data_IF_018240410155
#
_entry.id   IF_018240410155
#
_cell.length_a   1.000
_cell.length_b   1.000
_cell.length_c   1.000
_cell.angle_alpha   90.00
_cell.angle_beta   90.00
_cell.angle_gamma   90.00
#
_symmetry.space_group_name_H-M   'P 1'
#
loop_
_entity.id
_entity.type
_entity.pdbx_description
1 polymer ?
#
# COMPACT_ATOMS: atom_id res chain seq x y z
N UNK A 1 -12.37 34.70 -28.67
CA UNK A 1 -12.12 33.88 -27.81
C UNK A 1 -12.63 32.24 -27.49
N UNK A 2 -11.77 31.63 -28.35
CA UNK A 2 -12.15 30.29 -28.13
C UNK A 2 -11.09 29.47 -27.02
N UNK A 3 -11.55 29.30 -25.69
CA UNK A 3 -10.82 28.62 -24.69
C UNK A 3 -10.06 27.35 -25.50
N UNK A 4 -9.61 26.56 -25.30
CA UNK A 4 -10.17 24.91 -25.79
C UNK A 4 -10.71 24.14 -24.37
N UNK A 5 -11.95 24.24 -24.24
CA UNK A 5 -12.55 23.10 -23.14
C UNK A 5 -11.41 21.79 -23.25
N UNK A 6 -10.46 21.93 -22.05
CA UNK A 6 -10.27 20.55 -21.91
C UNK A 6 -10.89 19.23 -21.73
N UNK A 7 -11.30 17.84 -22.53
CA UNK A 7 -12.28 17.63 -21.85
C UNK A 7 -11.61 16.34 -20.92
N UNK A 8 -11.43 16.34 -19.75
CA UNK A 8 -10.84 15.74 -18.41
C UNK A 8 -11.72 14.36 -18.08
N UNK A 9 -12.95 14.53 -18.69
CA UNK A 9 -13.81 13.17 -17.77
C UNK A 9 -13.07 11.72 -18.06
N UNK A 10 -12.32 11.43 -19.14
CA UNK A 10 -11.77 10.08 -19.29
C UNK A 10 -10.57 10.30 -17.68
N UNK A 11 -9.84 11.57 -17.55
CA UNK A 11 -8.82 11.42 -16.35
C UNK A 11 -9.77 11.24 -15.51
N UNK A 12 -11.01 11.64 -14.99
CA UNK A 12 -11.37 11.65 -13.87
C UNK A 12 -12.10 10.26 -13.38
N UNK A 13 -12.53 9.75 -14.70
CA UNK A 13 -12.84 7.91 -14.65
C UNK A 13 -11.93 7.32 -14.18
N UNK A 14 -10.56 7.92 -14.37
CA UNK A 14 -9.32 6.75 -14.44
C UNK A 14 -8.91 6.86 -13.46
N UNK A 15 -9.39 8.29 -12.36
CA UNK A 15 -8.32 8.56 -11.07
C UNK A 15 -9.71 7.65 -10.08
N UNK A 16 -11.00 7.56 -10.12
CA UNK A 16 -11.95 7.14 -9.58
C UNK A 16 -11.93 5.23 -9.58
N UNK A 17 -10.85 4.99 -10.66
CA UNK A 17 -10.89 3.61 -10.72
C UNK A 17 -9.52 3.52 -10.32
N UNK A 18 -8.49 3.81 -10.23
CA UNK A 18 -7.39 3.77 -9.08
C UNK A 18 -6.90 3.60 -7.89
N UNK A 19 -8.27 4.82 -7.46
CA UNK A 19 -8.95 4.52 -5.90
C UNK A 19 -9.70 3.30 -5.67
N UNK A 20 -10.39 2.70 -6.22
CA UNK A 20 -11.37 2.06 -6.26
C UNK A 20 -10.36 0.63 -5.93
N UNK A 21 -9.66 0.40 -7.16
CA UNK A 21 -8.64 -0.58 -7.28
C UNK A 21 -7.28 -0.90 -5.74
N UNK A 22 -7.24 0.27 -5.27
CA UNK A 22 -5.81 0.39 -4.98
C UNK A 22 -7.13 0.40 -3.32
N UNK A 23 -7.73 0.97 -3.08
CA UNK A 23 -8.58 0.27 -1.88
C UNK A 23 -9.31 -1.27 -1.84
N UNK A 24 -9.58 -1.81 -3.20
CA UNK A 24 -9.50 -3.21 -2.98
C UNK A 24 -8.67 -4.43 -2.49
N UNK A 25 -7.93 -3.74 -3.18
CA UNK A 25 -6.33 -4.38 -2.66
C UNK A 25 -5.80 -4.20 -1.49
N UNK A 26 -5.92 -2.69 -0.36
CA UNK A 26 -5.42 -2.53 0.74
C UNK A 26 -6.45 -3.50 1.41
N UNK A 27 -7.72 -3.41 1.38
CA UNK A 27 -8.75 -4.38 2.11
C UNK A 27 -8.34 -5.67 1.94
N UNK A 28 -8.03 -6.61 0.67
CA UNK A 28 -7.44 -7.92 0.82
C UNK A 28 -5.95 -7.79 1.57
N UNK A 29 -5.22 -7.40 1.47
CA UNK A 29 -4.14 -7.22 2.25
C UNK A 29 -3.92 -7.10 3.71
N UNK A 30 -4.94 -6.33 4.17
CA UNK A 30 -5.65 -6.20 5.68
C UNK A 30 -6.22 -7.55 5.93
N UNK A 31 -6.79 -8.03 5.24
CA UNK A 31 -7.83 -9.52 5.86
C UNK A 31 -6.34 -10.82 6.03
N UNK A 32 -5.87 -10.64 4.86
CA UNK A 32 -4.49 -11.87 5.17
C UNK A 32 -3.42 -11.06 6.38
N UNK A 33 -3.09 -9.82 6.22
CA UNK A 33 -2.37 -9.59 7.67
C UNK A 33 -2.84 -9.68 9.30
N UNK A 34 -4.68 -9.77 9.63
CA UNK A 34 -5.11 -10.28 10.64
C UNK A 34 -5.41 -11.69 10.68
N UNK A 35 -5.31 -12.38 9.93
CA UNK A 35 -5.93 -13.47 9.66
C UNK A 35 -4.61 -14.54 9.94
N UNK A 36 -3.10 -14.25 9.40
CA UNK A 36 -1.66 -14.19 9.70
C UNK A 36 -1.80 -14.17 10.72
N UNK A 37 -2.13 -13.09 11.30
CA UNK A 37 -1.68 -12.88 13.02
C UNK A 37 -2.45 -13.76 13.94
N UNK A 38 -3.41 -14.12 13.85
CA UNK A 38 -5.07 -14.80 14.62
C UNK A 38 -3.95 -16.47 14.26
N UNK A 39 -3.52 -16.40 13.31
CA UNK A 39 -2.74 -18.24 12.79
C UNK A 39 -2.03 -18.05 14.03
N UNK A 40 -1.14 -17.06 14.19
CA UNK A 40 0.29 -17.24 14.97
C UNK A 40 -0.18 -16.98 16.47
N UNK A 41 -1.11 -16.70 17.01
CA UNK A 41 -1.80 -16.93 18.18
C UNK A 41 -2.63 -18.16 18.97
N UNK A 42 -2.58 -18.99 18.15
CA UNK A 42 -2.96 -20.34 17.67
C UNK A 42 -2.05 -21.44 18.70
N UNK A 43 -1.82 -21.41 20.09
CA UNK A 43 -0.54 -21.86 20.95
C UNK A 43 -0.28 -23.50 20.34
N UNK A 44 -0.34 -23.98 19.75
CA UNK A 44 0.26 -25.48 19.50
C UNK A 44 1.43 -25.22 18.37
N UNK A 45 2.02 -24.28 17.30
CA UNK A 45 3.01 -24.73 16.45
C UNK A 45 4.19 -24.14 16.96
N UNK A 46 3.95 -22.75 17.80
CA UNK A 46 4.99 -21.71 17.89
C UNK A 46 5.39 -21.40 19.31
N UNK A 47 5.66 -22.60 20.08
CA UNK A 47 6.40 -22.58 21.51
C UNK A 47 7.31 -21.96 21.90
N UNK A 48 8.43 -21.90 20.54
CA UNK A 48 9.67 -21.23 21.35
C UNK A 48 10.21 -19.94 20.62
N UNK A 49 9.44 -19.27 19.91
CA UNK A 49 9.38 -18.07 19.37
C UNK A 49 8.49 -16.85 19.13
N UNK A 50 7.79 -16.84 20.23
CA UNK A 50 6.74 -15.34 20.02
C UNK A 50 7.48 -14.26 19.67
N UNK A 51 8.75 -13.75 20.01
CA UNK A 51 9.44 -12.50 19.61
C UNK A 51 9.72 -12.96 18.31
N UNK A 52 10.06 -13.93 17.58
CA UNK A 52 10.55 -14.09 16.07
C UNK A 52 9.14 -14.16 15.32
N UNK A 53 8.66 -14.22 15.82
CA UNK A 53 6.77 -14.21 15.29
C UNK A 53 6.44 -12.70 15.14
N UNK A 54 6.73 -12.15 16.40
CA UNK A 54 6.62 -10.72 16.81
C UNK A 54 7.75 -10.09 15.75
N UNK A 55 8.54 -10.26 15.36
CA UNK A 55 10.18 -9.74 14.55
C UNK A 55 9.12 -9.47 13.07
N UNK A 56 8.88 -10.70 12.86
CA UNK A 56 8.55 -11.52 11.56
C UNK A 56 7.19 -10.45 11.02
N UNK A 57 6.23 -10.61 12.04
CA UNK A 57 4.96 -9.38 11.76
C UNK A 57 5.71 -7.92 11.90
N UNK A 58 6.48 -7.43 12.50
CA UNK A 58 6.60 -6.32 12.26
C UNK A 58 7.56 -5.93 10.90
N UNK A 59 8.30 -6.97 10.28
CA UNK A 59 9.12 -6.85 9.08
C UNK A 59 8.26 -7.20 8.08
N UNK A 60 7.37 -8.03 8.19
CA UNK A 60 6.47 -8.46 6.86
C UNK A 60 4.84 -7.12 6.87
N UNK A 61 4.50 -7.86 8.50
CA UNK A 61 2.82 -6.82 8.61
C UNK A 61 3.32 -5.52 8.55
N UNK A 62 3.51 -5.43 9.48
CA UNK A 62 3.61 -3.70 9.86
C UNK A 62 4.98 -3.03 8.97
N UNK A 63 5.87 -2.95 7.88
CA UNK A 63 6.75 -2.60 7.18
C UNK A 63 5.74 -1.90 6.22
N UNK A 64 4.60 -1.12 6.68
CA UNK A 64 3.93 -0.39 5.63
C UNK A 64 4.75 1.03 5.18
N UNK A 65 5.84 0.66 3.98
CA UNK A 65 6.55 1.32 3.39
C UNK A 65 5.70 2.87 2.60
N UNK A 66 5.79 4.14 3.22
CA UNK A 66 4.54 5.00 2.72
C UNK A 66 5.21 5.09 1.36
N UNK A 67 4.19 5.33 0.57
CA UNK A 67 4.27 5.36 -0.77
C UNK A 67 5.18 6.36 -1.44
N UNK A 68 5.21 7.54 -0.72
CA UNK A 68 6.22 8.39 -0.96
C UNK A 68 7.49 8.16 -0.62
N UNK A 69 7.80 6.94 0.19
CA UNK A 69 9.21 6.21 0.22
C UNK A 69 10.04 5.64 -1.18
N UNK A 70 8.99 5.16 -1.34
CA UNK A 70 9.06 4.07 -2.81
C UNK A 70 9.11 5.16 -4.02
N UNK A 71 8.00 6.38 -4.02
CA UNK A 71 8.28 7.06 -5.23
C UNK A 71 9.42 8.06 -5.46
N UNK A 72 10.34 7.99 -3.85
CA UNK A 72 11.40 9.04 -3.83
C UNK A 72 12.64 8.26 -4.55
N UNK A 73 12.44 6.54 -3.91
CA UNK A 73 13.69 5.78 -4.34
C UNK A 73 13.37 5.47 -5.89
N UNK A 74 12.50 5.73 -6.71
CA UNK A 74 12.42 5.83 -7.79
C UNK A 74 12.62 7.06 -8.90
N UNK A 75 13.25 8.06 -7.77
CA UNK A 75 12.72 9.45 -9.02
C UNK A 75 12.02 10.21 -9.12
N UNK A 76 10.83 9.57 -8.90
CA UNK A 76 9.94 10.28 -9.44
C UNK A 76 9.58 12.04 -8.62
N UNK A 77 10.48 12.39 -8.01
CA UNK A 77 10.50 13.71 -7.20
C UNK A 77 11.85 14.52 -7.77
N UNK A 78 12.57 13.45 -8.55
CA UNK A 78 13.80 14.73 -8.83
C UNK A 78 13.45 15.17 -10.07
N UNK A 79 12.39 15.21 -10.63
CA UNK A 79 11.96 15.68 -12.06
C UNK A 79 11.03 17.18 -11.73
N UNK A 80 10.93 17.45 -10.62
CA UNK A 80 10.40 18.87 -10.40
C UNK A 80 11.55 20.29 -9.78
N UNK A 81 12.34 19.22 -9.79
CA UNK A 81 13.57 20.58 -9.61
C UNK A 81 14.07 22.04 -11.07
N UNK A 82 13.42 21.40 -12.52
CA UNK A 82 13.38 21.62 -13.76
C UNK A 82 12.04 22.57 -13.82
N UNK A 83 11.59 23.78 -13.38
CA UNK A 83 10.47 24.47 -13.90
C UNK A 83 10.88 25.64 -12.84
#
# INVERSE_FOLDING_TARGET
MNQPFYNDQAHIAESFHLVDDFTSQTARLAIFKINSYKLSMIKSSFRETREELRCNLNNSLMNFTAPGIILADLGFFESEFEN
#
